data_IF_290873773219
#
_entry.id   IF_290873773219
#
_cell.length_a   1.000
_cell.length_b   1.000
_cell.length_c   1.000
_cell.angle_alpha   90.00
_cell.angle_beta   90.00
_cell.angle_gamma   90.00
#
_symmetry.space_group_name_H-M   'P 1'
#
loop_
_entity.id
_entity.type
_entity.pdbx_description
1 polymer ?
#
# COMPACT_ATOMS: atom_id res chain seq x y z
N UNK A 1 28.75 -12.93 26.25
CA UNK A 1 28.26 -12.94 24.77
C UNK A 1 27.80 -11.75 24.56
N UNK A 2 27.05 -11.42 24.88
CA UNK A 2 26.22 -10.13 24.55
C UNK A 2 26.94 -8.63 24.51
N UNK A 3 27.98 -8.66 25.55
CA UNK A 3 28.67 -7.18 25.50
C UNK A 3 29.28 -6.87 24.34
N UNK A 4 30.07 -8.10 23.39
CA UNK A 4 30.92 -7.85 22.40
C UNK A 4 29.68 -7.10 21.10
N UNK A 5 28.51 -7.78 20.86
CA UNK A 5 27.52 -7.57 19.68
C UNK A 5 26.76 -6.73 20.18
N UNK A 6 26.76 -6.07 21.98
CA UNK A 6 26.15 -4.82 22.40
C UNK A 6 26.88 -3.81 21.54
N UNK A 7 28.28 -3.53 21.73
CA UNK A 7 29.59 -2.14 20.94
C UNK A 7 29.25 -2.73 19.45
N UNK A 8 28.94 -3.78 19.24
CA UNK A 8 28.54 -3.62 17.37
C UNK A 8 27.52 -2.94 16.75
N UNK A 9 25.29 -3.30 17.68
CA UNK A 9 24.63 -2.88 17.35
C UNK A 9 24.68 -1.46 17.67
N UNK A 10 25.78 -0.74 19.03
CA UNK A 10 25.63 0.59 18.68
C UNK A 10 26.29 1.41 18.15
N UNK A 11 27.48 0.78 17.52
CA UNK A 11 28.22 1.39 16.66
C UNK A 11 27.54 1.34 15.48
N UNK A 12 26.81 0.34 15.35
CA UNK A 12 25.74 0.49 13.87
C UNK A 12 24.71 1.37 13.87
N UNK A 13 24.34 1.59 15.16
CA UNK A 13 22.73 2.72 15.22
C UNK A 13 23.35 4.06 14.79
N UNK A 14 24.33 4.26 15.96
CA UNK A 14 25.74 5.45 15.95
C UNK A 14 25.63 5.91 14.37
N UNK A 15 26.12 5.08 13.55
CA UNK A 15 25.88 5.21 12.12
C UNK A 15 25.18 5.80 11.12
N UNK A 16 24.45 5.18 11.62
CA UNK A 16 22.40 5.64 11.36
C UNK A 16 22.05 6.77 11.29
N UNK A 17 22.21 7.17 12.66
CA UNK A 17 22.19 8.46 13.00
C UNK A 17 22.89 9.44 12.66
N UNK A 18 24.11 9.35 12.29
CA UNK A 18 24.93 10.21 12.36
C UNK A 18 25.10 10.68 10.66
N UNK A 19 24.43 9.83 9.57
CA UNK A 19 24.02 9.16 8.20
C UNK A 19 22.28 10.41 8.13
N UNK A 20 21.81 10.70 9.38
CA UNK A 20 20.79 11.27 9.31
C UNK A 20 19.72 10.11 8.76
N UNK A 21 19.68 9.37 8.63
CA UNK A 21 18.99 8.28 8.62
C UNK A 21 18.12 7.24 9.48
N UNK A 22 17.82 7.90 10.67
CA UNK A 22 17.59 7.49 11.59
C UNK A 22 15.91 7.13 12.10
N UNK A 23 15.12 6.77 12.51
CA UNK A 23 13.87 6.85 12.48
C UNK A 23 13.30 7.01 13.68
N UNK A 24 12.53 8.04 13.93
CA UNK A 24 12.17 8.33 15.07
C UNK A 24 10.36 8.21 15.03
N UNK A 25 9.96 7.53 16.03
CA UNK A 25 8.07 7.33 15.99
C UNK A 25 8.27 8.83 17.08
N UNK A 26 6.95 8.96 16.59
CA UNK A 26 5.75 9.91 16.88
C UNK A 26 4.72 9.33 17.41
N UNK A 27 4.64 9.75 18.89
CA UNK A 27 3.43 9.48 18.85
C UNK A 27 2.17 9.91 19.08
N UNK A 28 1.03 9.55 18.16
CA UNK A 28 -0.58 9.71 18.42
C UNK A 28 -1.40 9.53 19.75
N UNK A 29 -1.71 10.36 19.80
CA UNK A 29 -3.07 11.11 21.23
C UNK A 29 -4.26 11.10 20.47
N UNK A 30 -4.61 10.89 19.88
CA UNK A 30 -5.82 10.96 19.16
C UNK A 30 -6.06 9.99 18.17
N UNK A 31 -7.62 9.54 17.78
CA UNK A 31 -7.83 9.06 16.73
C UNK A 31 -7.12 9.19 15.54
N UNK A 32 -7.03 8.30 14.21
CA UNK A 32 -6.31 9.07 12.93
C UNK A 32 -7.07 9.24 12.20
N UNK A 33 -7.40 10.71 11.72
CA UNK A 33 -7.78 11.30 11.05
C UNK A 33 -7.33 12.50 10.46
N UNK A 34 -7.72 13.68 9.48
CA UNK A 34 -7.03 14.69 9.35
C UNK A 34 -6.47 15.68 9.87
N UNK A 35 -7.10 15.02 11.52
CA UNK A 35 -6.52 15.96 12.22
C UNK A 35 -6.23 15.36 13.51
N UNK A 36 -4.81 15.30 14.03
CA UNK A 36 -4.12 14.50 14.65
C UNK A 36 -3.99 15.25 16.05
N UNK A 37 -3.66 14.14 17.43
CA UNK A 37 -2.60 15.34 18.00
C UNK A 37 -1.42 14.07 18.11
N UNK A 38 0.13 14.90 17.20
CA UNK A 38 1.31 14.20 17.38
C UNK A 38 1.85 15.18 18.55
N UNK A 39 2.81 14.71 19.42
CA UNK A 39 3.88 14.89 20.31
C UNK A 39 3.01 15.97 21.17
N UNK A 40 1.73 16.17 21.78
CA UNK A 40 0.93 16.91 22.16
C UNK A 40 0.04 18.12 21.58
N UNK A 41 0.48 18.49 20.33
CA UNK A 41 0.09 19.42 19.39
C UNK A 41 -1.34 18.72 18.10
N UNK A 42 -2.17 19.81 18.31
CA UNK A 42 -3.38 19.21 17.47
C UNK A 42 -2.14 19.95 15.71
N UNK A 43 -2.23 19.06 15.15
CA UNK A 43 -2.00 19.06 13.65
C UNK A 43 -2.33 18.71 12.43
N UNK A 44 -1.98 18.90 11.26
CA UNK A 44 -2.99 18.36 10.28
C UNK A 44 -1.77 17.27 9.41
N UNK A 45 -2.39 15.96 9.47
CA UNK A 45 -2.16 14.55 9.06
C UNK A 45 -1.65 14.66 7.46
N UNK A 46 -0.45 14.90 6.73
CA UNK A 46 -0.24 14.32 5.52
C UNK A 46 0.22 13.51 5.37
N UNK A 47 0.26 12.53 6.00
CA UNK A 47 1.21 11.65 5.68
C UNK A 47 0.07 9.72 6.08
N UNK A 48 -0.50 9.77 6.67
CA UNK A 48 -1.07 8.64 6.68
C UNK A 48 -2.18 8.15 5.92
N UNK A 49 -2.06 6.72 5.10
CA UNK A 49 -3.03 6.19 3.75
C UNK A 49 -4.51 6.11 4.23
N UNK A 50 -5.09 7.14 4.57
CA UNK A 50 -6.14 7.00 5.13
C UNK A 50 -7.16 8.37 3.62
N UNK A 51 -7.11 7.24 2.77
CA UNK A 51 -7.28 8.76 1.86
C UNK A 51 -8.73 8.57 1.31
N UNK A 52 -9.78 8.05 2.26
CA UNK A 52 -11.41 8.14 2.27
C UNK A 52 -11.62 8.69 2.97
N UNK A 53 -11.04 9.37 4.76
CA UNK A 53 -10.61 9.48 5.61
C UNK A 53 -11.95 8.54 6.67
N UNK A 54 -11.62 7.50 5.96
CA UNK A 54 -12.61 6.13 7.02
C UNK A 54 -12.11 5.53 7.94
N UNK A 55 -10.88 6.02 8.31
CA UNK A 55 -10.17 5.30 9.78
C UNK A 55 -10.79 5.34 10.96
N UNK A 56 -11.28 6.22 11.35
CA UNK A 56 -11.91 6.61 12.32
C UNK A 56 -13.94 7.39 11.96
N UNK A 57 -14.13 6.74 10.82
CA UNK A 57 -15.37 6.96 10.65
C UNK A 57 -16.64 5.62 11.38
N UNK A 58 -17.89 6.44 11.73
CA UNK A 58 -18.20 6.20 12.98
C UNK A 58 -19.55 5.13 12.72
N UNK A 59 -19.80 4.65 11.21
CA UNK A 59 -20.60 3.59 10.60
C UNK A 59 -19.45 2.42 10.92
N UNK A 60 -17.90 2.28 10.66
CA UNK A 60 -17.11 1.54 11.29
C UNK A 60 -16.88 1.15 12.50
N UNK A 61 -16.44 2.21 13.29
CA UNK A 61 -16.17 2.25 14.67
C UNK A 61 -17.64 1.16 14.93
N UNK A 62 -18.75 1.70 14.72
CA UNK A 62 -19.92 1.18 15.36
C UNK A 62 -20.14 -1.00 14.85
N UNK A 63 -19.94 -0.57 13.67
CA UNK A 63 -19.71 -2.28 13.28
C UNK A 63 -18.87 -2.40 14.08
N UNK A 64 -17.41 -2.17 14.08
CA UNK A 64 -16.23 -3.19 15.01
C UNK A 64 -16.48 -3.58 16.54
N UNK A 65 -17.50 -2.17 17.37
CA UNK A 65 -17.62 -2.57 18.53
C UNK A 65 -19.21 -3.25 18.62
N UNK A 66 -20.04 -3.61 17.28
CA UNK A 66 -20.72 -4.69 17.45
C UNK A 66 -20.56 -6.11 17.41
N UNK A 67 -19.31 -5.93 16.25
CA UNK A 67 -18.82 -7.56 16.03
C UNK A 67 -17.80 -8.02 17.68
N UNK A 68 -17.24 -6.84 18.66
CA UNK A 68 -16.43 -7.23 19.88
C UNK A 68 -17.80 -7.91 20.96
N UNK A 69 -19.14 -7.54 20.64
CA UNK A 69 -20.22 -7.93 21.33
C UNK A 69 -20.67 -9.63 20.79
N UNK A 70 -21.20 -9.29 19.71
CA UNK A 70 -21.75 -10.99 19.10
C UNK A 70 -20.29 -11.70 18.74
N UNK A 71 -19.30 -11.53 18.39
CA UNK A 71 -17.96 -12.08 18.13
C UNK A 71 -17.02 -12.43 19.16
N UNK A 72 -16.95 -11.73 20.07
CA UNK A 72 -15.58 -11.36 20.68
C UNK A 72 -14.63 -10.53 20.09
N UNK A 73 -13.24 -10.50 20.91
CA UNK A 73 -11.95 -9.58 20.51
C UNK A 73 -11.47 -10.88 19.72
N UNK A 74 -11.05 -12.04 19.81
CA UNK A 74 -10.39 -12.87 18.61
C UNK A 74 -10.33 -14.07 18.41
N UNK A 75 -9.63 -14.67 17.52
CA UNK A 75 -9.99 -16.16 17.26
C UNK A 75 -9.25 -17.21 17.57
N UNK A 76 -8.09 -16.73 18.21
CA UNK A 76 -7.29 -17.67 18.74
C UNK A 76 -6.53 -18.69 17.64
N UNK A 77 -7.18 -19.03 16.83
CA UNK A 77 -6.79 -20.40 15.41
C UNK A 77 -6.91 -19.22 14.30
N UNK A 78 -5.90 -20.46 13.72
CA UNK A 78 -5.39 -19.84 12.14
C UNK A 78 -7.20 -20.67 11.18
N UNK A 79 -7.44 -20.29 10.10
CA UNK A 79 -8.49 -20.46 9.51
C UNK A 79 -9.01 -21.91 9.09
N UNK A 80 -8.12 -22.69 8.70
CA UNK A 80 -8.52 -23.96 8.90
C UNK A 80 -8.85 -24.95 10.13
N UNK A 81 -8.33 -24.40 11.17
CA UNK A 81 -8.61 -25.48 12.26
C UNK A 81 -9.74 -24.70 12.78
N UNK A 82 -10.35 -23.56 13.71
CA UNK A 82 -11.13 -23.50 14.00
C UNK A 82 -11.56 -21.75 13.64
N UNK A 83 -10.93 -21.07 13.09
CA UNK A 83 -10.66 -19.74 12.74
C UNK A 83 -11.72 -18.98 11.79
N UNK A 84 -12.32 -19.78 11.46
CA UNK A 84 -13.14 -19.13 10.24
C UNK A 84 -14.72 -18.98 10.90
N UNK A 85 -14.90 -17.88 11.09
CA UNK A 85 -16.83 -17.19 11.20
C UNK A 85 -17.19 -16.90 9.68
N UNK A 86 -18.64 -16.64 9.68
CA UNK A 86 -19.24 -16.74 8.66
C UNK A 86 -18.53 -15.47 8.13
N UNK A 87 -18.68 -14.20 8.64
CA UNK A 87 -18.44 -12.91 8.46
C UNK A 87 -16.61 -12.71 7.53
N UNK A 88 -15.77 -13.94 7.77
CA UNK A 88 -14.69 -13.99 7.00
C UNK A 88 -15.26 -14.12 5.41
N UNK A 89 -15.85 -15.66 5.25
CA UNK A 89 -16.28 -16.09 4.45
C UNK A 89 -16.93 -14.69 3.66
N UNK A 90 -18.13 -14.06 3.89
CA UNK A 90 -18.79 -12.46 4.00
C UNK A 90 -17.91 -11.59 3.13
N UNK A 91 -16.78 -11.40 3.93
CA UNK A 91 -15.48 -10.48 3.57
C UNK A 91 -15.19 -10.77 2.36
N UNK A 92 -14.72 -12.24 2.36
CA UNK A 92 -13.93 -12.63 1.01
C UNK A 92 -14.75 -12.41 -0.15
N UNK A 93 -16.93 -12.84 -0.19
CA UNK A 93 -17.30 -12.92 -1.26
C UNK A 93 -17.46 -11.53 -1.71
N UNK A 94 -17.51 -10.21 -0.73
CA UNK A 94 -17.58 -8.96 -0.91
C UNK A 94 -16.57 -8.49 -1.52
N UNK A 95 -15.32 -9.54 -1.40
CA UNK A 95 -14.00 -8.61 -2.12
C UNK A 95 -14.05 -8.85 -3.43
N UNK A 96 -14.29 -10.18 -3.97
CA UNK A 96 -14.52 -10.70 -4.61
C UNK A 96 -15.53 -9.71 -5.98
N UNK A 97 -16.82 -10.14 -5.70
CA UNK A 97 -17.97 -9.05 -5.66
C UNK A 97 -17.04 -7.85 -6.40
N UNK A 98 -16.23 -6.80 -5.61
CA UNK A 98 -16.18 -5.49 -5.74
C UNK A 98 -14.99 -5.46 -6.34
N UNK A 99 -14.11 -6.58 -6.70
CA UNK A 99 -12.06 -6.36 -7.35
C UNK A 99 -13.12 -7.35 -8.61
N UNK A 100 -14.08 -8.09 -9.00
CA UNK A 100 -14.45 -8.83 -10.44
C UNK A 100 -13.74 -9.56 -10.53
N UNK A 101 -13.56 -10.29 -9.29
CA UNK A 101 -12.18 -11.29 -9.26
C UNK A 101 -13.33 -12.78 -8.79
N UNK A 102 -12.83 -14.26 -9.42
CA UNK A 102 -13.70 -15.47 -8.91
C UNK A 102 -13.90 -15.93 -7.21
N UNK A 103 -12.86 -15.35 -6.50
CA UNK A 103 -12.48 -15.35 -5.32
C UNK A 103 -11.28 -14.85 -4.99
N UNK A 104 -11.89 -14.92 -3.07
CA UNK A 104 -10.89 -13.73 -2.34
C UNK A 104 -10.15 -15.10 -1.34
N UNK A 105 -9.42 -14.62 -0.63
CA UNK A 105 -8.48 -15.06 0.74
C UNK A 105 -7.56 -14.02 1.41
N UNK A 106 -8.53 -13.97 2.47
CA UNK A 106 -7.92 -13.09 3.56
C UNK A 106 -6.63 -13.75 4.39
N UNK A 107 -5.74 -12.67 4.42
CA UNK A 107 -4.47 -12.70 5.26
C UNK A 107 -4.35 -11.47 6.63
N UNK A 108 -3.38 -12.22 7.47
CA UNK A 108 -3.31 -10.91 8.13
C UNK A 108 -2.92 -9.67 8.36
N UNK A 109 -2.21 -9.62 6.88
CA UNK A 109 -1.56 -8.25 6.39
C UNK A 109 -1.19 -8.11 4.43
N UNK A 110 -0.97 -7.49 3.56
CA UNK A 110 -1.09 -7.69 2.60
C UNK A 110 0.39 -8.12 2.71
N UNK A 111 1.32 -7.95 3.60
CA UNK A 111 3.03 -8.44 3.48
C UNK A 111 2.98 -9.69 2.98
N UNK A 112 2.13 -10.31 4.77
CA UNK A 112 1.82 -12.12 4.15
C UNK A 112 1.16 -12.37 3.31
N UNK A 113 -0.03 -11.74 2.63
CA UNK A 113 -0.82 -12.22 1.33
C UNK A 113 0.49 -12.29 0.07
N UNK A 114 1.50 -11.35 0.09
CA UNK A 114 2.06 -10.97 -1.26
C UNK A 114 2.93 -11.94 -0.80
N UNK A 115 3.92 -12.37 0.02
CA UNK A 115 4.63 -13.03 0.70
C UNK A 115 4.37 -15.20 0.38
N UNK A 116 3.13 -15.29 0.69
CA UNK A 116 2.28 -16.35 0.27
C UNK A 116 2.04 -16.71 -1.02
N UNK A 117 2.03 -16.12 -2.11
CA UNK A 117 1.67 -16.32 -3.28
C UNK A 117 2.75 -16.95 -4.26
N UNK A 118 3.71 -16.67 -4.15
CA UNK A 118 4.70 -16.87 -4.92
C UNK A 118 5.15 -17.96 -4.84
N UNK A 119 5.73 -18.87 -3.22
CA UNK A 119 6.27 -20.27 -3.61
C UNK A 119 5.00 -21.46 -3.53
N UNK A 120 4.12 -21.05 -3.75
CA UNK A 120 2.52 -21.98 -3.92
C UNK A 120 1.89 -21.82 -5.11
N UNK A 121 2.10 -21.08 -6.12
CA UNK A 121 2.15 -20.79 -7.55
C UNK A 121 3.21 -21.46 -8.36
N UNK A 122 4.60 -21.04 -7.86
CA UNK A 122 5.84 -21.46 -8.79
C UNK A 122 6.92 -21.96 -7.92
N UNK A 123 7.67 -23.00 -9.21
CA UNK A 123 8.91 -23.61 -8.20
C UNK A 123 10.21 -23.21 -9.64
N UNK A 124 11.15 -23.60 -9.75
CA UNK A 124 12.35 -23.98 -9.95
C UNK A 124 12.25 -23.69 -11.40
N UNK A 125 10.93 -24.52 -11.98
CA UNK A 125 10.93 -24.82 -13.23
C UNK A 125 10.24 -23.20 -14.12
N UNK A 126 10.00 -22.07 -13.21
CA UNK A 126 9.54 -21.25 -13.69
C UNK A 126 10.07 -20.24 -13.37
N UNK A 127 9.11 -19.01 -13.86
CA UNK A 127 10.09 -17.52 -14.13
C UNK A 127 9.06 -16.30 -13.15
N UNK A 128 9.58 -15.22 -12.48
CA UNK A 128 9.04 -14.22 -12.06
C UNK A 128 9.71 -13.44 -12.25
N UNK A 129 9.01 -12.34 -12.84
CA UNK A 129 9.52 -10.69 -13.84
C UNK A 129 8.74 -9.94 -12.83
N UNK A 130 9.82 -8.90 -12.20
CA UNK A 130 9.44 -7.99 -11.10
C UNK A 130 9.58 -7.08 -11.62
N UNK A 131 8.71 -5.76 -11.38
CA UNK A 131 9.13 -4.66 -11.51
C UNK A 131 9.94 -3.90 -10.26
N UNK A 132 11.49 -3.41 -11.03
CA UNK A 132 12.34 -2.98 -9.94
C UNK A 132 12.19 -2.02 -8.79
N UNK A 133 10.71 -1.25 -8.62
CA UNK A 133 10.34 -0.90 -7.66
C UNK A 133 8.90 -1.48 -6.72
N UNK A 134 8.51 -2.58 -6.88
CA UNK A 134 7.87 -3.01 -6.18
C UNK A 134 7.82 -3.06 -4.71
N UNK A 135 7.18 -3.11 -3.88
CA UNK A 135 7.17 -3.06 -2.53
C UNK A 135 7.64 -4.02 -1.94
N UNK A 136 8.95 -3.84 -0.60
CA UNK A 136 8.99 -4.68 -0.49
C UNK A 136 8.55 -6.38 0.05
N UNK A 137 6.84 -6.86 0.19
CA UNK A 137 6.51 -7.25 0.46
C UNK A 137 6.48 -8.30 -1.01
N UNK A 138 6.72 -8.10 -2.06
CA UNK A 138 6.26 -8.59 -3.39
C UNK A 138 8.13 -9.01 -3.58
N UNK A 139 9.11 -8.74 -3.06
CA UNK A 139 10.88 -8.63 -3.34
C UNK A 139 10.81 -9.85 -2.50
N UNK A 140 10.27 -9.95 -1.21
CA UNK A 140 10.72 -10.80 -0.13
C UNK A 140 9.87 -12.09 -0.52
N UNK A 141 8.48 -11.79 -0.84
CA UNK A 141 7.67 -13.18 -1.25
C UNK A 141 8.09 -13.99 -2.75
N UNK A 142 8.84 -13.01 -3.46
CA UNK A 142 9.54 -13.70 -4.36
C UNK A 142 11.38 -14.54 -4.01
N UNK A 143 11.80 -13.66 -3.01
CA UNK A 143 12.68 -14.65 -2.48
C UNK A 143 12.78 -15.62 -1.71
N UNK A 144 11.49 -15.71 -1.46
CA UNK A 144 10.84 -17.19 -0.72
C UNK A 144 10.75 -18.46 -1.51
N UNK A 145 10.42 -18.43 -2.57
CA UNK A 145 10.13 -18.78 -4.00
C UNK A 145 10.99 -18.96 -4.50
N UNK A 146 11.41 -20.54 -5.51
CA UNK A 146 12.35 -21.22 -6.19
C UNK A 146 12.43 -21.16 -7.47
N UNK A 147 11.73 -19.64 -7.92
CA UNK A 147 11.56 -19.79 -9.75
C UNK A 147 12.43 -19.08 -10.14
N UNK A 148 13.07 -18.87 -10.66
CA UNK A 148 14.17 -18.25 -11.66
C UNK A 148 13.87 -16.57 -11.14
N UNK A 149 14.18 -15.33 -10.91
CA UNK A 149 14.16 -14.00 -10.40
C UNK A 149 14.54 -13.50 -11.74
N UNK A 150 13.27 -12.51 -12.40
CA UNK A 150 13.71 -11.31 -13.48
C UNK A 150 13.25 -10.00 -12.96
N UNK A 151 14.20 -9.07 -13.16
CA UNK A 151 13.39 -7.75 -12.67
C UNK A 151 13.58 -7.33 -14.23
N UNK A 152 12.89 -5.95 -14.88
CA UNK A 152 12.32 -5.05 -15.58
C UNK A 152 12.22 -3.33 -14.85
N UNK A 153 13.14 -2.63 -15.84
CA UNK A 153 13.24 -1.31 -15.45
C UNK A 153 11.83 -0.71 -14.89
N UNK A 154 11.50 0.02 -13.91
CA UNK A 154 10.01 0.03 -13.16
C UNK A 154 9.15 1.13 -14.91
N UNK A 155 8.11 0.20 -14.72
CA UNK A 155 7.40 0.95 -16.50
C UNK A 155 7.68 0.94 -17.41
N UNK A 156 8.76 0.39 -17.80
CA UNK A 156 9.20 0.03 -18.90
C UNK A 156 9.11 -1.10 -19.80
N UNK A 157 7.93 -1.26 -20.80
CA UNK A 157 7.58 -2.10 -21.26
C UNK A 157 8.53 -2.91 -22.52
N UNK A 158 9.15 -1.79 -22.98
CA UNK A 158 10.55 -2.98 -23.87
C UNK A 158 11.09 -3.88 -22.81
N UNK A 159 11.61 -3.39 -22.02
CA UNK A 159 12.89 -4.12 -20.51
C UNK A 159 11.57 -5.37 -20.82
N UNK A 160 10.52 -4.87 -19.98
CA UNK A 160 9.81 -6.24 -19.66
C UNK A 160 9.67 -7.34 -20.97
N UNK A 161 9.38 -6.60 -22.07
CA UNK A 161 8.94 -7.16 -23.33
C UNK A 161 10.57 -8.21 -23.64
N UNK A 162 11.67 -7.79 -23.38
CA UNK A 162 12.97 -8.59 -23.22
C UNK A 162 12.89 -9.37 -22.19
N UNK A 163 12.47 -9.50 -21.00
CA UNK A 163 12.58 -10.36 -19.76
C UNK A 163 11.60 -11.46 -20.16
N UNK A 164 10.43 -11.14 -20.57
CA UNK A 164 9.78 -12.26 -20.94
C UNK A 164 10.15 -13.05 -22.34
N UNK A 165 10.91 -12.74 -23.24
CA UNK A 165 11.13 -12.89 -24.59
C UNK A 165 12.37 -14.91 -23.77
N UNK A 166 13.30 -13.66 -22.97
CA UNK A 166 14.61 -14.63 -22.39
C UNK A 166 13.71 -15.64 -21.09
N UNK A 167 12.64 -15.62 -20.93
CA UNK A 167 11.68 -16.28 -20.07
C UNK A 167 10.88 -17.68 -21.23
N UNK A 168 11.41 -17.51 -22.41
CA UNK A 168 10.40 -18.43 -23.56
C UNK A 168 10.84 -19.98 -22.68
N UNK A 169 11.76 -20.33 -22.38
CA UNK A 169 11.93 -22.12 -21.87
C UNK A 169 11.09 -22.31 -20.80
N UNK A 170 10.51 -20.97 -19.63
CA UNK A 170 10.02 -21.61 -18.40
C UNK A 170 8.51 -22.01 -18.47
N UNK A 171 8.16 -23.12 -17.64
CA UNK A 171 6.83 -23.47 -17.79
C UNK A 171 5.86 -23.05 -17.31
N UNK A 172 6.02 -21.69 -16.34
CA UNK A 172 5.51 -20.24 -16.26
C UNK A 172 6.10 -19.19 -15.95
N UNK A 173 5.13 -18.12 -16.47
CA UNK A 173 5.51 -16.83 -16.51
C UNK A 173 4.50 -16.09 -15.52
N UNK A 174 4.95 -15.61 -14.44
CA UNK A 174 4.30 -14.57 -13.76
C UNK A 174 4.92 -12.97 -13.75
N UNK A 175 4.32 -12.31 -13.96
CA UNK A 175 4.62 -10.49 -13.86
C UNK A 175 4.09 -10.09 -12.29
N UNK A 176 4.95 -9.29 -12.16
CA UNK A 176 4.76 -9.33 -10.34
C UNK A 176 5.02 -7.73 -10.81
N UNK A 177 3.79 -6.55 -10.54
CA UNK A 177 3.64 -5.31 -10.13
C UNK A 177 3.02 -4.52 -9.20
N UNK A 178 3.32 -3.91 -8.54
CA UNK A 178 2.38 -2.40 -7.81
C UNK A 178 1.32 -1.97 -8.23
N UNK A 179 0.75 -1.80 -8.56
CA UNK A 179 -0.70 -0.64 -9.62
C UNK A 179 -0.48 0.31 -9.42
N UNK A 180 0.60 0.51 -7.91
CA UNK A 180 0.88 1.91 -7.88
C UNK A 180 1.34 2.17 -6.62
N UNK A 181 3.36 2.50 -7.43
CA UNK A 181 4.38 2.84 -6.70
C UNK A 181 3.97 3.84 -5.55
N UNK A 182 4.06 2.73 -4.25
CA UNK A 182 4.13 3.98 -3.21
C UNK A 182 5.03 4.76 -2.67
N UNK A 183 5.66 4.67 -3.38
CA UNK A 183 7.12 6.27 -2.99
C UNK A 183 6.94 7.06 -4.01
N UNK A 184 6.31 6.51 -5.35
CA UNK A 184 6.23 7.69 -6.13
C UNK A 184 5.48 8.27 -6.78
N UNK A 185 4.14 7.91 -6.58
CA UNK A 185 2.78 7.93 -6.87
C UNK A 185 2.65 7.60 -8.33
N UNK A 186 3.08 6.76 -9.13
CA UNK A 186 2.94 6.39 -10.16
C UNK A 186 2.14 5.23 -10.62
N UNK A 187 1.23 5.40 -11.47
CA UNK A 187 0.39 4.10 -12.20
C UNK A 187 1.21 3.32 -12.74
N UNK A 188 1.20 1.91 -12.86
CA UNK A 188 1.41 0.79 -13.76
C UNK A 188 0.83 0.88 -14.99
N UNK A 189 1.39 0.93 -15.80
CA UNK A 189 0.45 0.60 -17.37
C UNK A 189 0.11 -0.77 -17.16
N UNK A 190 -0.82 -1.39 -16.74
CA UNK A 190 -1.50 -2.10 -15.83
C UNK A 190 -2.23 -2.91 -17.79
N UNK A 191 -2.70 -2.21 -18.47
CA UNK A 191 -3.53 -2.68 -19.81
C UNK A 191 -2.22 -3.07 -20.66
N UNK A 192 -0.46 -2.52 -21.10
CA UNK A 192 0.44 -2.53 -21.32
C UNK A 192 1.01 -4.31 -21.05
N UNK A 193 0.86 -4.12 -20.04
CA UNK A 193 1.38 -5.15 -18.93
C UNK A 193 0.39 -6.91 -19.28
N UNK A 194 -0.83 -6.33 -19.96
CA UNK A 194 -1.85 -7.61 -19.78
C UNK A 194 -1.43 -7.81 -21.55
N UNK A 195 -1.55 -7.14 -22.76
CA UNK A 195 -0.92 -7.24 -23.41
C UNK A 195 0.32 -8.05 -23.67
N UNK A 196 1.20 -7.06 -22.89
CA UNK A 196 2.51 -8.31 -23.33
C UNK A 196 2.15 -9.94 -22.53
N UNK A 197 1.72 -9.87 -21.55
CA UNK A 197 1.30 -10.86 -20.53
C UNK A 197 0.09 -11.93 -21.59
N UNK A 198 -0.60 -11.50 -22.12
CA UNK A 198 -1.55 -12.68 -23.67
C UNK A 198 -0.34 -13.31 -24.45
N UNK A 199 0.28 -12.16 -24.90
CA UNK A 199 0.89 -12.35 -26.18
C UNK A 199 2.54 -13.84 -25.83
N UNK A 200 2.85 -13.34 -24.48
CA UNK A 200 4.08 -14.32 -23.92
C UNK A 200 3.65 -15.55 -23.06
N UNK A 201 1.91 -15.51 -22.89
CA UNK A 201 1.57 -16.41 -22.01
C UNK A 201 1.78 -16.57 -20.60
N UNK A 202 2.13 -15.13 -19.83
CA UNK A 202 2.28 -15.08 -18.59
C UNK A 202 1.21 -14.59 -17.77
N UNK A 203 1.29 -14.76 -16.40
CA UNK A 203 0.20 -14.90 -15.64
C UNK A 203 0.25 -13.37 -15.05
N UNK A 204 -0.61 -12.25 -14.58
CA UNK A 204 -0.26 -11.15 -13.97
C UNK A 204 -0.92 -10.93 -12.94
N UNK A 205 -0.07 -10.52 -11.69
CA UNK A 205 -0.56 -9.74 -10.74
C UNK A 205 -0.18 -8.62 -10.38
N UNK A 206 -1.12 -7.48 -9.49
CA UNK A 206 -0.92 -6.56 -9.42
C UNK A 206 -1.29 -6.44 -7.99
N UNK A 207 -0.49 -5.90 -7.07
CA UNK A 207 -0.73 -4.95 -5.51
C UNK A 207 -1.49 -3.76 -5.77
N UNK A 208 -2.16 -3.59 -5.73
CA UNK A 208 -3.31 -2.52 -5.62
C UNK A 208 -3.82 -2.13 -3.98
N UNK A 209 -2.80 -1.93 -3.30
CA UNK A 209 -2.75 -1.84 -1.94
C UNK A 209 -3.18 -0.35 -1.92
N UNK A 210 -2.47 0.34 -2.64
CA UNK A 210 -2.65 1.77 -2.73
C UNK A 210 -3.64 2.40 -3.84
N UNK A 211 -4.48 1.55 -4.62
CA UNK A 211 -5.32 2.24 -5.35
C UNK A 211 -6.71 1.74 -4.98
N UNK A 212 -7.15 0.45 -4.49
CA UNK A 212 -8.48 -0.50 -4.06
C UNK A 212 -8.84 0.67 -3.15
N UNK A 213 -10.54 0.95 -3.28
CA UNK A 213 -11.00 2.18 -2.48
C UNK A 213 -11.66 3.49 -3.37
N UNK A 214 -10.14 3.52 -4.09
CA UNK A 214 -10.73 4.79 -4.35
C UNK A 214 -10.13 5.43 -6.22
N UNK A 215 -9.31 4.25 -6.49
CA UNK A 215 -8.69 4.63 -7.59
C UNK A 215 -9.97 3.27 -9.07
N UNK A 216 -9.72 4.22 -10.20
CA UNK A 216 -11.16 3.39 -11.06
C UNK A 216 -12.60 3.91 -11.14
N UNK A 217 -13.42 3.75 -12.05
CA UNK A 217 -14.55 4.72 -11.41
C UNK A 217 -15.38 3.74 -10.78
N UNK A 218 -15.31 2.94 -10.03
CA UNK A 218 -16.15 2.39 -8.32
C UNK A 218 -15.15 2.51 -7.89
N UNK A 219 -13.76 2.88 -7.47
CA UNK A 219 -12.80 2.42 -7.01
C UNK A 219 -12.43 1.32 -6.94
N UNK A 220 -12.50 -0.46 -7.29
CA UNK A 220 -11.71 -1.23 -7.83
C UNK A 220 -10.43 -1.46 -7.72
N UNK A 221 -9.96 -0.19 -8.20
CA UNK A 221 -8.32 -0.52 -8.36
C UNK A 221 -7.82 0.03 -10.07
N UNK A 222 -6.53 -0.23 -10.09
CA UNK A 222 -5.77 -0.19 -11.31
C UNK A 222 -6.72 -1.10 -12.35
N UNK A 223 -7.08 -2.23 -12.07
CA UNK A 223 -7.27 -3.06 -13.18
C UNK A 223 -8.63 -2.67 -13.76
N UNK A 224 -9.90 -1.84 -13.04
CA UNK A 224 -10.91 -1.36 -13.41
C UNK A 224 -10.48 0.07 -14.30
N UNK A 225 -9.70 0.57 -13.88
CA UNK A 225 -9.50 1.79 -14.12
C UNK A 225 -8.66 1.72 -15.84
N UNK A 226 -7.85 0.97 -15.95
CA UNK A 226 -7.25 0.67 -17.35
C UNK A 226 -7.95 -0.39 -18.02
N UNK A 227 -9.53 -0.39 -17.41
CA UNK A 227 -10.32 -1.37 -18.25
C UNK A 227 -10.20 -3.21 -18.74
N UNK A 228 -9.18 -3.67 -17.47
CA UNK A 228 -8.35 -4.94 -17.89
C UNK A 228 -8.94 -5.48 -16.43
N UNK A 229 -9.68 -5.51 -15.77
CA UNK A 229 -10.21 -6.25 -14.79
C UNK A 229 -10.15 -7.81 -14.73
N UNK A 230 -10.21 -7.94 -16.32
CA UNK A 230 -10.85 -9.72 -16.38
C UNK A 230 -9.56 -10.22 -16.98
N UNK A 231 -8.20 -9.64 -17.26
CA UNK A 231 -7.31 -9.87 -18.09
C UNK A 231 -6.27 -9.80 -16.86
N UNK A 232 -6.38 -9.38 -15.44
CA UNK A 232 -5.28 -9.58 -14.18
C UNK A 232 -5.47 -10.67 -13.87
N UNK A 233 -4.48 -11.90 -13.49
CA UNK A 233 -4.77 -13.11 -12.61
C UNK A 233 -5.24 -12.89 -10.97
N UNK A 234 -4.32 -12.37 -10.95
CA UNK A 234 -4.12 -12.28 -9.42
C UNK A 234 -4.11 -10.53 -8.80
N UNK A 235 -5.09 -10.03 -8.10
CA UNK A 235 -4.84 -8.80 -7.27
C UNK A 235 -4.50 -8.99 -5.92
N UNK A 236 -3.69 -8.29 -5.36
CA UNK A 236 -3.28 -8.07 -3.84
C UNK A 236 -4.02 -7.03 -3.36
N UNK A 237 -3.98 -6.88 -2.54
CA UNK A 237 -4.82 -5.45 -1.58
C UNK A 237 -4.93 -5.57 0.04
N UNK A 238 -4.75 -4.46 0.61
CA UNK A 238 -4.81 -4.21 1.95
C UNK A 238 -6.30 -3.73 2.77
N UNK A 239 -6.85 -4.25 3.80
CA UNK A 239 -7.83 -3.57 4.89
C UNK A 239 -7.21 -2.66 5.47
N UNK A 240 -5.71 -2.17 5.21
CA UNK A 240 -4.96 -0.89 6.19
C UNK A 240 -4.90 0.05 6.02
N UNK A 241 -5.73 0.72 4.81
CA UNK A 241 -5.87 1.83 3.85
C UNK A 241 -7.10 2.81 3.82
N UNK A 242 -7.39 2.39 2.58
CA UNK A 242 -8.65 3.72 1.99
C UNK A 242 -9.66 2.15 2.81
N UNK A 243 -9.53 1.14 2.53
CA UNK A 243 -10.70 0.12 3.41
C UNK A 243 -10.91 -0.09 4.60
N UNK A 244 -10.76 0.90 5.02
CA UNK A 244 -11.12 1.00 6.73
C UNK A 244 -10.18 1.34 7.96
N UNK A 245 -8.72 0.99 7.14
CA UNK A 245 -7.02 1.39 7.75
C UNK A 245 -6.48 0.53 8.99
N UNK A 246 -7.65 -0.44 9.25
CA UNK A 246 -6.98 -1.18 10.38
C UNK A 246 -5.65 -2.26 9.95
N UNK A 247 -6.14 -3.45 9.66
CA UNK A 247 -5.05 -4.29 9.84
C UNK A 247 -5.78 -5.70 9.05
N UNK A 248 -4.96 -6.49 8.06
CA UNK A 248 -5.31 -7.09 7.01
C UNK A 248 -4.95 -7.10 5.79
N UNK A 249 -4.84 -8.62 4.54
CA UNK A 249 -4.77 -8.25 3.36
C UNK A 249 -5.51 -9.36 2.72
N UNK A 250 -5.43 -9.49 1.70
CA UNK A 250 -6.05 -10.05 0.66
C UNK A 250 -5.29 -10.98 -0.86
N UNK A 251 -5.58 -11.76 -1.51
CA UNK A 251 -5.42 -11.90 -2.38
C UNK A 251 -6.90 -12.38 -3.18
N UNK A 252 -7.26 -11.67 -4.38
CA UNK A 252 -8.23 -11.55 -4.99
C UNK A 252 -7.89 -12.31 -6.01
N UNK A 253 -8.24 -13.63 -6.90
CA UNK A 253 -7.71 -14.61 -7.84
C UNK A 253 -9.02 -15.40 -8.22
N UNK A 254 -8.17 -15.92 -9.92
CA UNK A 254 -9.12 -17.20 -9.84
C UNK A 254 -9.32 -18.33 -9.14
N UNK A 255 -10.47 -19.01 -9.05
CA UNK A 255 -10.75 -19.96 -8.35
C UNK A 255 -9.56 -20.79 -8.21
N UNK A 256 -9.02 -21.58 -8.61
CA UNK A 256 -8.15 -22.16 -8.71
C UNK A 256 -7.18 -21.61 -7.57
N UNK A 257 -6.50 -21.03 -8.34
CA UNK A 257 -5.63 -19.95 -7.16
C UNK A 257 -5.79 -20.07 -5.94
N UNK A 258 -6.94 -19.55 -5.81
CA UNK A 258 -7.32 -19.15 -4.29
C UNK A 258 -7.74 -20.81 -3.33
N UNK A 259 -7.99 -21.67 -4.07
CA UNK A 259 -8.23 -22.75 -3.16
C UNK A 259 -6.40 -23.05 -3.26
N UNK A 260 -5.42 -23.22 -3.63
CA UNK A 260 -4.12 -23.35 -3.98
C UNK A 260 -3.38 -23.18 -2.85
N UNK A 261 -4.01 -21.94 -2.65
CA UNK A 261 -3.34 -20.91 -1.67
C UNK A 261 -3.98 -21.49 -0.09
N UNK A 262 -5.19 -21.35 0.17
CA UNK A 262 -5.80 -21.90 1.39
C UNK A 262 -4.95 -23.34 1.30
N UNK A 263 -4.68 -24.54 0.38
CA UNK A 263 -4.19 -25.51 0.90
C UNK A 263 -2.46 -24.97 1.32
N UNK A 264 -2.35 -24.40 1.08
CA UNK A 264 -0.22 -24.38 0.64
C UNK A 264 0.00 -23.09 1.39
N UNK A 265 -0.46 -22.08 0.94
CA UNK A 265 0.19 -20.76 1.62
C UNK A 265 0.45 -20.74 2.73
N UNK A 266 1.62 -20.61 3.54
CA UNK A 266 2.10 -20.59 4.84
C UNK A 266 1.36 -19.72 6.13
N UNK A 267 2.01 -18.42 5.25
CA UNK A 267 1.56 -17.04 6.10
C UNK A 267 -0.21 -17.54 6.35
N UNK A 268 -1.33 -18.00 5.56
CA UNK A 268 -2.52 -18.69 5.95
C UNK A 268 -2.88 -19.09 6.85
N UNK A 269 -1.87 -20.46 6.67
CA UNK A 269 -2.09 -22.17 7.48
C UNK A 269 -1.55 -21.59 8.77
N UNK A 270 -0.46 -20.76 9.41
CA UNK A 270 -0.03 -20.46 10.31
C UNK A 270 0.27 -19.23 11.18
N UNK A 271 -0.22 -18.71 10.69
CA UNK A 271 -1.27 -17.36 11.43
C UNK A 271 -2.50 -17.11 12.00
N UNK A 272 -3.02 -16.38 12.55
CA UNK A 272 -3.98 -16.26 13.01
C UNK A 272 -5.11 -15.45 12.12
N UNK A 273 -6.33 -15.74 12.16
CA UNK A 273 -7.20 -15.27 11.10
C UNK A 273 -7.38 -13.86 11.57
N UNK A 274 -7.97 -12.68 10.91
CA UNK A 274 -8.12 -12.06 11.01
C UNK A 274 -9.33 -11.47 11.85
N UNK A 275 -9.10 -10.60 13.10
CA UNK A 275 -9.65 -10.17 13.94
C UNK A 275 -11.14 -9.92 13.88
N UNK A 276 -12.46 -10.38 14.61
CA UNK A 276 -13.99 -10.05 14.03
C UNK A 276 -13.90 -8.86 13.99
N UNK A 277 -14.05 -7.85 14.91
CA UNK A 277 -13.87 -6.42 14.26
C UNK A 277 -13.27 -5.86 13.91
N UNK A 278 -11.88 -6.73 13.22
CA UNK A 278 -11.49 -5.68 11.82
C UNK A 278 -12.26 -6.28 10.49
N UNK A 279 -12.49 -7.93 10.70
CA UNK A 279 -13.73 -7.87 9.10
C UNK A 279 -14.96 -7.45 9.37
N UNK A 280 -15.69 -7.08 10.36
CA UNK A 280 -16.70 -6.37 10.47
C UNK A 280 -16.73 -5.31 10.46
N UNK A 281 -15.56 -4.47 10.55
CA UNK A 281 -14.61 -2.72 10.42
C UNK A 281 -14.99 -3.15 8.49
N UNK A 282 -13.94 -3.46 7.99
CA UNK A 282 -14.05 -3.86 6.56
C UNK A 282 -15.07 -4.21 5.51
N UNK A 283 -15.82 -4.92 6.14
CA UNK A 283 -17.51 -4.44 5.89
C UNK A 283 -18.06 -3.76 5.21
N UNK A 284 -18.35 -2.62 6.47
CA UNK A 284 -18.76 -1.53 6.56
C UNK A 284 -18.33 -0.24 5.81
N UNK A 285 -16.80 -0.96 5.52
CA UNK A 285 -15.57 0.14 4.53
C UNK A 285 -16.41 -0.23 3.19
N UNK A 286 -16.01 -1.50 3.01
CA UNK A 286 -16.72 -1.85 1.70
C UNK A 286 -17.77 -1.16 1.19
N UNK A 287 -19.00 -1.04 2.48
CA UNK A 287 -20.86 -0.74 2.24
C UNK A 287 -20.76 1.05 1.45
N UNK A 288 -19.37 1.60 2.07
CA UNK A 288 -18.97 3.65 2.67
C UNK A 288 -18.64 3.52 0.75
N UNK A 289 -17.50 2.56 0.63
CA UNK A 289 -16.54 2.86 -0.57
C UNK A 289 -17.60 2.66 -1.89
N UNK A 290 -18.44 1.70 -1.72
CA UNK A 290 -19.63 1.84 -2.86
C UNK A 290 -20.25 2.86 -2.87
N UNK A 291 -20.10 3.94 -2.02
CA UNK A 291 -21.37 5.48 -2.16
C UNK A 291 -19.97 5.90 -2.31
N UNK A 292 -19.36 6.05 -2.28
CA UNK A 292 -18.08 6.96 -1.95
C UNK A 292 -17.41 8.01 -2.88
N UNK A 293 -18.38 8.49 -4.18
CA UNK A 293 -18.48 9.23 -5.32
C UNK A 293 -17.69 10.40 -4.97
N UNK A 294 -19.06 11.40 -4.10
CA UNK A 294 -18.38 12.50 -3.63
C UNK A 294 -16.67 12.62 -3.17
N UNK A 295 -16.40 11.54 -2.27
CA UNK A 295 -15.28 11.76 -1.47
C UNK A 295 -13.85 10.98 -2.17
N UNK A 296 -14.40 10.25 -3.43
CA UNK A 296 -13.28 10.17 -4.73
C UNK A 296 -12.96 11.38 -5.25
N UNK A 297 -14.49 12.00 -5.50
CA UNK A 297 -13.99 14.15 -6.57
C UNK A 297 -13.36 14.65 -5.24
N UNK A 298 -13.44 14.55 -4.20
CA UNK A 298 -12.99 15.58 -3.43
C UNK A 298 -11.29 14.79 -3.26
N UNK A 299 -11.06 13.67 -2.59
CA UNK A 299 -9.63 13.60 -3.03
C UNK A 299 -8.96 14.01 -4.49
N UNK A 300 -9.45 13.54 -5.56
CA UNK A 300 -9.12 14.20 -7.00
C UNK A 300 -8.98 16.08 -6.69
N UNK A 301 -10.19 16.79 -6.41
CA UNK A 301 -9.74 18.12 -5.98
C UNK A 301 -8.80 18.85 -5.81
N UNK A 302 -8.45 17.78 -4.10
CA UNK A 302 -7.34 18.38 -2.93
C UNK A 302 -6.17 17.95 -3.52
N UNK A 303 -6.12 16.50 -4.18
CA UNK A 303 -4.77 16.12 -5.46
C UNK A 303 -4.39 17.54 -6.29
N UNK A 304 -5.32 17.41 -6.69
CA UNK A 304 -4.49 18.56 -7.92
C UNK A 304 -4.54 19.90 -7.44
N UNK A 305 -5.55 20.23 -6.67
CA UNK A 305 -4.67 22.14 -5.84
C UNK A 305 -3.41 21.53 -5.04
N UNK A 306 -3.15 20.91 -4.57
CA UNK A 306 -1.86 20.80 -3.98
C UNK A 306 -1.27 21.10 -5.11
N UNK A 307 -0.81 19.76 -6.22
CA UNK A 307 0.45 19.70 -7.09
C UNK A 307 0.52 21.18 -7.84
N UNK A 308 -1.00 21.78 -8.16
CA UNK A 308 -0.88 23.30 -8.74
C UNK A 308 -0.32 23.90 -7.93
N UNK A 309 -0.89 24.39 -6.37
CA UNK A 309 -0.15 24.82 -5.96
C UNK A 309 1.58 24.81 -5.55
N UNK A 310 2.01 23.78 -5.24
CA UNK A 310 3.24 23.16 -4.74
C UNK A 310 4.10 23.64 -5.90
N UNK A 311 3.63 23.66 -7.49
CA UNK A 311 4.24 23.71 -8.94
C UNK A 311 4.65 25.03 -8.88
N UNK A 312 3.46 26.15 -8.65
CA UNK A 312 3.23 27.48 -8.51
C UNK A 312 4.53 27.88 -7.45
N UNK A 313 4.54 27.59 -6.41
CA UNK A 313 5.86 27.89 -5.53
C UNK A 313 6.71 27.33 -5.67
N UNK A 314 6.95 26.61 -6.86
CA UNK A 314 8.69 26.28 -7.14
C UNK A 314 8.78 25.06 -6.88
N UNK A 315 8.42 24.30 -6.27
CA UNK A 315 8.59 23.47 -5.49
C UNK A 315 8.79 22.14 -6.56
N UNK A 316 9.58 21.31 -6.29
CA UNK A 316 10.44 19.62 -7.16
C UNK A 316 9.28 18.75 -6.90
N UNK A 317 7.65 18.41 -7.55
CA UNK A 317 6.87 17.52 -7.29
C UNK A 317 6.96 16.60 -8.72
N UNK A 318 6.73 15.39 -8.36
CA UNK A 318 7.07 13.84 -9.32
C UNK A 318 5.70 14.38 -9.68
N UNK A 319 5.32 14.36 -11.65
CA UNK A 319 4.29 14.01 -12.13
C UNK A 319 3.55 12.95 -11.72
N UNK A 320 2.38 13.39 -11.78
CA UNK A 320 1.01 12.23 -11.65
C UNK A 320 0.05 12.90 -11.55
N UNK A 321 -0.92 12.05 -11.55
CA UNK A 321 -2.52 12.47 -10.40
C UNK A 321 -3.07 11.64 -9.05
N UNK A 322 -2.00 10.58 -8.92
CA UNK A 322 -2.36 10.16 -7.23
C UNK A 322 -2.15 11.08 -6.07
N UNK A 323 -2.95 10.36 -5.26
CA UNK A 323 -2.77 11.40 -4.42
C UNK A 323 -1.68 11.14 -3.29
N UNK A 324 -0.88 9.99 -3.70
CA UNK A 324 0.44 10.22 -3.17
C UNK A 324 1.72 11.30 -4.16
N UNK A 325 1.90 12.22 -3.53
CA UNK A 325 2.41 13.69 -4.25
C UNK A 325 4.10 13.76 -3.57
N UNK A 326 4.92 13.27 -3.88
CA UNK A 326 6.69 13.20 -3.45
C UNK A 326 6.82 14.68 -4.01
N UNK A 327 7.55 15.32 -2.96
CA UNK A 327 7.66 16.47 -2.95
C UNK A 327 9.41 16.40 -2.71
N UNK A 328 10.40 16.80 -3.87
CA UNK A 328 11.52 15.82 -3.98
C UNK A 328 12.59 16.98 -3.38
N UNK A 329 13.93 16.42 -2.52
CA UNK A 329 15.00 17.14 -2.04
C UNK A 329 15.97 16.88 -2.23
N UNK A 330 16.10 15.47 -2.48
CA UNK A 330 17.31 14.78 -3.06
C UNK A 330 17.91 14.73 -2.03
N UNK A 331 18.48 15.10 -0.94
CA UNK A 331 19.16 14.92 0.59
C UNK A 331 18.35 14.69 1.49
N UNK A 332 18.84 13.73 2.42
CA UNK A 332 18.56 13.14 3.69
C UNK A 332 18.08 14.31 4.44
N UNK A 333 18.72 14.81 4.94
CA UNK A 333 19.06 15.95 6.23
C UNK A 333 17.99 16.73 5.85
N UNK A 334 18.13 17.37 4.45
CA UNK A 334 17.61 18.85 4.20
C UNK A 334 15.70 18.44 4.41
N UNK A 335 15.63 17.17 3.68
CA UNK A 335 14.44 16.51 4.05
C UNK A 335 13.71 16.21 5.32
N UNK A 336 14.32 16.02 6.21
CA UNK A 336 14.00 15.94 7.40
C UNK A 336 13.49 16.74 7.83
N UNK A 337 15.04 18.09 8.22
CA UNK A 337 14.55 19.02 8.76
C UNK A 337 13.90 19.62 8.57
N UNK A 338 12.89 20.13 7.07
CA UNK A 338 12.06 20.56 6.58
C UNK A 338 10.68 19.94 7.02
N UNK A 339 10.40 18.33 7.15
CA UNK A 339 9.43 17.60 8.03
C UNK A 339 9.50 18.37 9.09
N UNK A 340 10.43 18.26 9.84
CA UNK A 340 10.31 18.78 11.57
C UNK A 340 10.04 20.60 11.77
N UNK A 341 10.35 21.30 10.71
CA UNK A 341 9.93 22.91 10.36
C UNK A 341 8.58 22.91 9.92
N UNK A 342 7.88 21.83 9.57
CA UNK A 342 6.43 21.36 9.00
C UNK A 342 5.62 20.80 10.34
N UNK A 343 6.01 20.13 11.09
CA UNK A 343 5.49 19.73 12.41
C UNK A 343 5.67 21.22 12.85
N UNK A 344 6.36 21.73 13.55
CA UNK A 344 5.91 23.26 14.30
C UNK A 344 5.22 24.32 13.62
N UNK A 345 4.95 24.48 11.99
CA UNK A 345 4.01 24.88 11.37
C UNK A 345 2.75 24.30 11.37
N UNK A 346 2.33 23.10 12.23
CA UNK A 346 1.01 22.35 12.60
C UNK A 346 1.13 21.31 11.49
N UNK A 347 1.78 21.31 10.33
CA UNK A 347 1.41 20.32 9.56
C UNK A 347 2.58 18.55 9.75
N UNK A 348 2.05 17.62 9.94
CA UNK A 348 2.34 16.31 10.11
C UNK A 348 2.91 15.40 8.92
N UNK A 349 4.45 15.75 8.42
CA UNK A 349 3.99 14.89 7.13
C UNK A 349 5.41 14.11 7.34
N UNK A 350 6.80 13.13 6.75
CA UNK A 350 7.40 11.80 7.14
C UNK A 350 8.11 12.01 5.65
N UNK A 351 9.71 12.82 5.93
CA UNK A 351 10.87 12.51 4.91
C UNK A 351 10.99 11.08 4.54
N UNK A 352 11.21 10.76 3.86
CA UNK A 352 11.29 9.45 3.14
C UNK A 352 13.06 9.51 2.32
N UNK A 353 13.84 8.27 3.05
CA UNK A 353 15.29 8.18 2.68
C UNK A 353 15.74 7.08 2.40
N UNK A 354 16.59 6.71 2.16
CA UNK A 354 17.25 5.65 1.69
C UNK A 354 17.44 4.40 3.73
N UNK A 355 16.95 3.45 3.31
CA UNK A 355 16.67 2.49 2.08
C UNK A 355 15.86 2.24 1.74
N UNK A 356 14.33 3.24 1.84
CA UNK A 356 12.79 3.05 1.89
C UNK A 356 13.07 3.42 0.31
N UNK A 357 13.82 4.59 0.05
CA UNK A 357 13.91 4.95 -1.67
C UNK A 357 15.61 5.11 -2.16
N UNK A 358 15.94 5.24 -2.91
CA UNK A 358 17.12 5.62 -3.71
C UNK A 358 18.23 6.72 -2.73
N UNK A 359 19.53 6.86 -2.67
CA UNK A 359 20.38 7.80 -2.47
C UNK A 359 20.03 8.78 -3.16
N UNK A 360 20.06 9.80 -2.91
CA UNK A 360 19.77 11.20 -3.51
C UNK A 360 18.48 11.44 -3.97
N UNK A 361 17.97 11.06 -3.41
CA UNK A 361 16.52 10.60 -4.27
C UNK A 361 15.19 11.01 -2.63
N UNK A 362 15.66 11.77 -1.18
CA UNK A 362 15.14 12.02 -0.37
C UNK A 362 13.92 12.95 -0.95
N UNK A 363 12.60 12.65 -0.30
CA UNK A 363 12.15 13.27 -0.58
C UNK A 363 11.10 13.36 0.86
N UNK A 364 9.98 14.52 0.83
CA UNK A 364 8.71 14.05 1.69
C UNK A 364 7.49 13.68 0.78
N UNK A 365 7.06 12.70 1.21
CA UNK A 365 6.04 12.04 0.29
C UNK A 365 4.42 12.79 1.32
N UNK A 366 3.86 13.58 0.41
CA UNK A 366 2.32 13.91 0.82
C UNK A 366 1.66 13.09 0.42
N UNK A 367 0.72 13.03 1.63
CA UNK A 367 -0.81 11.78 1.57
C UNK A 367 -1.80 12.46 1.34
N UNK A 368 -2.48 13.20 0.08
CA UNK A 368 -3.92 13.60 0.24
C UNK A 368 -4.82 12.87 0.95
N UNK A 369 -5.99 13.38 1.15
CA UNK A 369 -7.47 12.40 1.92
C UNK A 369 -8.59 13.49 1.28
N UNK A 370 -9.73 12.57 0.98
CA UNK A 370 -10.85 12.98 0.84
C UNK A 370 -11.52 14.14 2.03
N UNK A 371 -11.08 13.87 3.07
CA UNK A 371 -11.14 14.71 4.38
C UNK A 371 -10.36 16.01 4.86
N UNK A 372 -9.42 16.01 4.07
CA UNK A 372 -8.77 17.19 4.08
C UNK A 372 -9.45 18.38 3.28
N UNK A 373 -9.76 19.38 4.24
CA UNK A 373 -10.40 20.74 3.46
C UNK A 373 -9.53 21.28 2.30
N UNK A 374 -10.76 22.45 1.70
CA UNK A 374 -9.45 23.32 0.78
C UNK A 374 -8.42 24.09 1.48
N UNK A 375 -9.06 24.75 2.60
CA UNK A 375 -7.83 25.67 3.64
C UNK A 375 -7.24 24.04 4.27
N UNK A 376 -6.86 22.90 3.91
CA UNK A 376 -6.26 22.41 4.93
C UNK A 376 -4.92 22.02 3.78
N UNK A 377 -5.37 22.05 2.91
CA UNK A 377 -4.42 21.83 1.42
C UNK A 377 -3.78 23.16 1.40
N UNK A 378 -4.11 24.57 1.24
CA UNK A 378 -3.33 25.45 1.50
C UNK A 378 -2.64 25.78 2.68
N UNK A 379 -2.92 25.36 3.88
CA UNK A 379 -2.22 25.37 4.70
C UNK A 379 -0.98 24.76 4.82
N UNK A 380 -1.22 23.70 4.64
CA UNK A 380 -0.11 22.55 3.90
C UNK A 380 0.79 22.73 2.92
N UNK A 381 0.55 23.83 1.91
CA UNK A 381 1.34 24.49 1.51
C UNK A 381 2.11 25.36 1.54
N UNK A 382 1.37 26.32 2.35
CA UNK A 382 2.24 27.36 3.24
C UNK A 382 3.10 26.96 3.84
N UNK A 383 3.11 26.03 4.76
CA UNK A 383 4.09 25.32 5.72
C UNK A 383 5.14 25.01 5.51
N UNK A 384 5.03 24.46 3.77
CA UNK A 384 6.44 24.21 2.92
C UNK A 384 7.03 25.35 2.77
N UNK A 385 6.28 26.56 2.11
CA UNK A 385 6.71 27.97 2.00
C UNK A 385 7.73 28.14 3.54
N UNK A 386 7.09 28.47 3.99
CA UNK A 386 8.05 28.91 5.46
C UNK A 386 8.82 27.95 6.09
N UNK A 387 9.13 26.97 5.88
CA UNK A 387 9.91 25.74 6.35
C UNK A 387 11.01 25.85 4.64
N UNK A 388 11.02 25.77 4.18
CA UNK A 388 11.76 26.14 3.10
C UNK A 388 12.66 27.70 3.38
N UNK A 389 12.26 28.18 3.97
CA UNK A 389 12.63 29.59 4.16
C UNK A 389 13.74 29.53 5.33
N UNK A 390 13.60 28.55 6.11
CA UNK A 390 14.07 28.91 7.09
C UNK A 390 15.13 27.66 7.41
N UNK A 391 15.27 26.71 6.25
CA UNK A 391 16.26 25.71 6.32
C UNK A 391 16.91 26.15 5.10
#
# INVERSE_FOLDING_TARGET
>A
MYGATRDELQATLAEIRDAGLFKDERELSSPQAARVRANGREVLNFCANNYLGLADHPRIVAAAKAALDEWGFGMASVRFICGTQTQHAELEARLSQFLHTEGTILFSSCFDANGGVFEVLLDDRDVVISDELNHASIIDGIRLCKATRRRYRNRDMADLEVQLKESAGARRRLIATDGVFSMDGYLAPVDEICDLAERYGALVLVDDSHAVGFVGPTGAGTPELFGVADRVDIVTGTLGKALGGASGGYVSARTEIVELLRQRSRPYLFSNAVAPSVVAGSLAALDLVAGSDDQRAALRRNTTLFRQRMTDEGFDVLSGEHPITPVMFGDAKRAAAIADAMLDEGVYVIAFSYPVVPRDKARIRVQLSAAHSEQDVETCVQAFVTARSGT
#
